data_IF_973888526723
#
_entry.id   IF_973888526723
#
_cell.length_a   1.000
_cell.length_b   1.000
_cell.length_c   1.000
_cell.angle_alpha   90.00
_cell.angle_beta   90.00
_cell.angle_gamma   90.00
#
_symmetry.space_group_name_H-M   'P 1'
#
loop_
_entity.id
_entity.type
_entity.pdbx_description
1 polymer ?
#
# COMPACT_ATOMS: atom_id res chain seq x y z
N UNK A 1 -9.50 -17.77 13.56
CA UNK A 1 -10.59 -18.35 13.10
C UNK A 1 -10.37 -19.38 12.77
N UNK A 2 -9.67 -19.64 11.69
CA UNK A 2 -9.45 -21.17 11.36
C UNK A 2 -9.35 -22.16 12.23
N UNK A 3 -8.53 -22.15 12.74
CA UNK A 3 -7.82 -23.06 13.58
C UNK A 3 -9.59 -23.70 14.86
N UNK A 4 -10.28 -22.69 15.11
CA UNK A 4 -11.25 -23.08 15.94
C UNK A 4 -12.74 -23.15 14.93
N UNK A 5 -12.65 -22.45 13.73
CA UNK A 5 -13.97 -23.10 12.87
C UNK A 5 -13.23 -24.28 12.05
N UNK A 6 -12.41 -24.45 11.39
CA UNK A 6 -11.70 -25.93 10.48
C UNK A 6 -11.41 -26.91 11.29
N UNK A 7 -10.24 -26.30 12.19
CA UNK A 7 -9.80 -27.41 13.05
C UNK A 7 -10.04 -27.67 14.05
N UNK A 8 -11.01 -27.36 14.73
CA UNK A 8 -11.78 -26.93 16.08
C UNK A 8 -10.98 -27.13 17.24
N UNK A 9 -9.23 -26.53 17.00
CA UNK A 9 -8.66 -26.33 17.68
C UNK A 9 -8.42 -24.85 18.71
N UNK A 10 -9.03 -24.78 20.39
CA UNK A 10 -9.77 -24.13 21.23
C UNK A 10 -8.75 -23.44 21.78
N UNK A 11 -7.86 -24.72 21.66
CA UNK A 11 -6.41 -24.16 22.76
C UNK A 11 -5.29 -23.37 21.58
N UNK A 12 -5.28 -24.23 20.55
CA UNK A 12 -4.14 -23.58 19.68
C UNK A 12 -4.59 -21.89 19.29
N UNK A 13 -6.05 -21.90 18.92
CA UNK A 13 -6.83 -20.39 18.42
C UNK A 13 -6.71 -19.71 19.81
N UNK A 14 -6.65 -20.35 21.01
CA UNK A 14 -6.83 -19.02 22.37
C UNK A 14 -5.25 -18.54 22.31
N UNK A 15 -4.08 -19.32 22.07
CA UNK A 15 -3.06 -18.75 21.97
C UNK A 15 -2.44 -18.02 20.83
N UNK A 16 -3.43 -18.26 19.73
CA UNK A 16 -2.52 -17.07 18.79
C UNK A 16 -4.06 -15.87 19.02
N UNK A 17 -4.89 -15.92 19.74
CA UNK A 17 -5.47 -14.37 19.89
C UNK A 17 -4.81 -13.72 20.92
N UNK A 18 -4.13 -14.31 22.02
CA UNK A 18 -3.02 -13.49 23.00
C UNK A 18 -2.04 -13.21 22.55
N UNK A 19 -1.37 -14.03 21.77
CA UNK A 19 0.09 -13.27 20.79
C UNK A 19 -0.69 -12.53 20.11
N UNK A 20 -1.43 -12.18 19.29
CA UNK A 20 -2.08 -11.22 18.27
C UNK A 20 -2.35 -9.73 19.51
N UNK A 21 -3.18 -9.86 20.67
CA UNK A 21 -3.35 -8.68 21.75
C UNK A 21 -1.74 -8.18 21.94
N UNK A 22 -1.22 -9.35 22.12
CA UNK A 22 0.31 -8.86 22.92
C UNK A 22 1.38 -7.97 21.31
N UNK A 23 0.97 -8.64 20.30
CA UNK A 23 1.57 -7.58 19.17
C UNK A 23 1.31 -6.16 18.92
N UNK A 24 0.00 -6.16 19.32
CA UNK A 24 -1.02 -5.40 18.68
C UNK A 24 -0.66 -4.07 20.08
N UNK A 25 -0.59 -4.28 21.15
CA UNK A 25 -0.51 -3.64 22.43
C UNK A 25 1.25 -3.27 22.02
N UNK A 26 1.88 -4.19 21.48
CA UNK A 26 3.31 -3.90 21.25
C UNK A 26 3.33 -2.55 19.93
N UNK A 27 2.56 -3.26 19.44
CA UNK A 27 3.03 -1.47 18.35
C UNK A 27 2.14 -0.19 18.46
N UNK A 28 1.01 -0.53 19.65
CA UNK A 28 0.26 0.85 20.19
C UNK A 28 1.44 2.00 20.98
N UNK A 29 2.05 0.86 21.47
CA UNK A 29 3.15 1.08 22.66
C UNK A 29 4.44 1.50 22.28
N UNK A 30 5.25 1.15 21.17
CA UNK A 30 6.21 0.95 20.31
C UNK A 30 6.26 1.98 19.24
N UNK A 31 5.59 0.99 18.12
CA UNK A 31 5.36 1.53 16.63
C UNK A 31 4.71 3.21 16.51
N UNK A 32 4.12 3.82 17.42
CA UNK A 32 3.67 4.69 17.07
C UNK A 32 4.25 5.84 17.75
N UNK A 33 4.68 7.09 16.77
CA UNK A 33 5.61 8.34 17.29
C UNK A 33 4.79 9.48 16.72
N UNK A 34 5.44 10.55 17.10
CA UNK A 34 5.50 11.94 16.52
C UNK A 34 6.30 12.10 15.93
N UNK A 35 6.40 12.53 14.54
CA UNK A 35 6.49 13.02 13.51
C UNK A 35 6.20 14.43 12.37
N UNK A 36 6.68 15.51 13.16
CA UNK A 36 6.12 16.92 12.58
C UNK A 36 6.60 17.44 10.80
N UNK A 37 5.60 17.58 10.09
CA UNK A 37 4.52 18.14 10.13
C UNK A 37 3.24 17.72 10.47
N UNK A 38 3.25 15.97 10.27
CA UNK A 38 2.42 15.08 10.16
C UNK A 38 1.42 14.76 11.32
N UNK A 39 1.82 14.70 12.51
CA UNK A 39 1.50 14.51 13.78
C UNK A 39 2.15 13.22 14.08
N UNK A 40 0.75 11.97 14.73
CA UNK A 40 1.51 10.60 15.15
C UNK A 40 1.17 9.87 13.97
N UNK A 41 2.60 8.74 13.59
CA UNK A 41 2.47 8.13 12.44
C UNK A 41 3.27 6.77 13.34
N UNK A 42 2.47 5.81 12.55
CA UNK A 42 3.45 4.68 12.68
C UNK A 42 4.58 4.58 11.85
N UNK A 43 5.49 3.81 12.97
CA UNK A 43 6.61 3.87 12.44
C UNK A 43 7.30 2.77 11.50
N UNK A 44 8.18 2.62 10.54
CA UNK A 44 7.97 1.21 9.41
C UNK A 44 9.11 0.19 9.98
N UNK A 45 10.10 0.88 11.05
CA UNK A 45 10.76 0.02 12.39
C UNK A 45 10.83 0.68 13.46
N UNK A 46 11.07 -0.32 14.77
CA UNK A 46 11.40 0.69 15.67
C UNK A 46 12.14 -0.71 16.66
N UNK A 47 13.49 -0.17 17.58
CA UNK A 47 14.05 -0.82 18.59
C UNK A 47 13.35 -1.17 20.20
N UNK A 48 11.89 -0.68 20.54
CA UNK A 48 11.30 -0.30 21.19
C UNK A 48 11.87 0.29 22.57
N UNK A 49 13.28 1.08 22.28
CA UNK A 49 14.13 2.33 22.87
C UNK A 49 14.22 3.40 22.66
N UNK A 50 13.06 3.73 21.82
CA UNK A 50 12.69 4.94 21.43
C UNK A 50 13.56 5.01 19.96
N UNK A 51 14.11 4.60 19.02
CA UNK A 51 14.96 4.69 17.99
C UNK A 51 13.74 4.03 16.81
N UNK A 52 13.45 4.91 15.80
CA UNK A 52 12.59 4.64 14.66
C UNK A 52 13.33 4.76 13.56
N UNK A 53 12.80 4.00 12.55
CA UNK A 53 12.80 3.91 10.88
C UNK A 53 11.87 4.48 10.08
N UNK A 54 11.77 5.25 9.61
CA UNK A 54 10.53 6.69 9.23
C UNK A 54 11.09 6.50 7.59
N UNK A 55 10.32 5.38 6.76
CA UNK A 55 10.57 5.03 5.79
C UNK A 55 8.37 4.19 4.96
N UNK A 56 8.75 4.31 4.19
CA UNK A 56 8.03 2.91 3.98
C UNK A 56 7.97 2.74 2.25
N UNK A 57 7.83 0.94 2.01
CA UNK A 57 8.34 0.85 0.87
C UNK A 57 7.36 0.15 -0.22
N UNK A 58 7.18 0.16 -1.27
CA UNK A 58 6.06 -0.79 -1.68
C UNK A 58 5.47 -2.32 -1.26
N UNK A 59 6.10 -2.68 -1.00
CA UNK A 59 6.00 -3.94 -0.59
C UNK A 59 4.18 -4.36 0.01
N UNK A 60 3.93 -5.65 0.05
CA UNK A 60 2.75 -5.60 0.76
C UNK A 60 3.16 -6.90 1.41
N UNK A 61 3.15 -6.72 2.72
CA UNK A 61 2.71 -5.90 3.94
C UNK A 61 3.90 -4.80 3.71
N UNK A 62 2.60 -3.73 3.93
CA UNK A 62 3.53 -2.26 4.19
C UNK A 62 2.60 -1.53 5.03
N UNK A 63 3.18 -0.10 5.22
CA UNK A 63 2.56 0.72 6.51
C UNK A 63 1.11 0.98 5.69
N UNK A 64 1.67 1.83 3.73
CA UNK A 64 0.37 2.05 3.11
C UNK A 64 -1.11 1.08 3.41
N UNK A 65 -0.63 -0.40 2.64
CA UNK A 65 -1.33 -1.42 3.22
C UNK A 65 -2.39 -1.95 4.36
N UNK A 66 -2.02 -0.87 5.86
CA UNK A 66 -2.67 -1.59 6.83
C UNK A 66 -4.53 -1.91 7.38
N UNK A 67 -4.91 -0.74 6.35
CA UNK A 67 -6.66 -1.06 6.23
C UNK A 67 -6.60 -2.06 5.12
N UNK A 68 -6.15 -2.19 3.98
CA UNK A 68 -6.18 -3.59 2.98
C UNK A 68 -6.05 -5.06 3.77
N UNK A 69 -5.03 -4.73 4.87
CA UNK A 69 -4.66 -6.05 5.98
C UNK A 69 -5.47 -5.97 6.94
N UNK A 70 -7.06 -5.29 7.19
CA UNK A 70 -7.68 -5.35 8.31
C UNK A 70 -7.12 -5.08 9.77
N UNK A 71 -6.17 -4.02 9.67
CA UNK A 71 -4.96 -3.47 10.93
C UNK A 71 -6.08 -2.56 11.37
N UNK A 72 -6.58 -1.58 10.69
CA UNK A 72 -6.96 -0.58 11.31
C UNK A 72 -7.66 -0.16 10.05
N UNK A 73 -8.45 1.07 9.87
CA UNK A 73 -10.03 1.89 9.00
C UNK A 73 -9.02 2.54 8.43
N UNK A 74 -9.16 3.22 7.04
CA UNK A 74 -8.65 4.19 6.40
C UNK A 74 -8.64 5.75 7.01
N UNK A 75 -9.91 5.48 7.99
CA UNK A 75 -10.19 6.61 8.71
C UNK A 75 -9.62 6.92 10.40
N UNK A 76 -8.73 5.33 10.80
CA UNK A 76 -8.03 6.11 11.63
C UNK A 76 -6.73 7.08 11.36
N UNK A 77 -6.70 8.07 12.46
CA UNK A 77 -5.99 9.28 12.15
C UNK A 77 -4.78 8.92 12.15
N UNK A 78 -3.58 8.24 12.67
CA UNK A 78 -2.58 7.53 13.00
C UNK A 78 -2.37 7.39 11.47
N UNK A 79 -3.58 6.11 11.02
CA UNK A 79 -3.10 5.77 9.71
C UNK A 79 -3.29 6.92 8.17
N UNK A 80 -3.94 7.78 8.62
CA UNK A 80 -3.97 8.84 7.68
C UNK A 80 -3.20 9.73 7.43
N UNK A 81 -2.74 10.14 8.99
CA UNK A 81 -1.07 11.21 9.07
C UNK A 81 0.14 10.06 8.52
N UNK A 82 0.25 8.79 8.89
CA UNK A 82 1.24 8.15 8.47
C UNK A 82 1.36 7.87 6.64
N UNK A 83 -0.21 7.88 5.90
CA UNK A 83 -0.17 7.49 4.84
C UNK A 83 -0.21 8.91 4.05
N UNK A 84 -0.51 10.17 4.56
CA UNK A 84 -0.08 11.54 3.83
C UNK A 84 1.57 11.18 4.28
N UNK A 85 2.16 10.83 5.29
CA UNK A 85 3.88 10.55 5.15
C UNK A 85 4.34 9.91 3.96
N UNK A 86 3.68 9.02 3.77
CA UNK A 86 4.24 7.48 2.76
C UNK A 86 4.13 8.45 1.65
N UNK A 87 2.99 9.00 0.98
CA UNK A 87 2.86 9.60 -0.29
C UNK A 87 3.06 11.12 -0.77
N UNK A 88 4.21 11.58 0.47
CA UNK A 88 4.96 12.24 0.34
C UNK A 88 6.79 12.26 -0.35
N UNK A 89 7.64 13.01 -0.25
CA UNK A 89 9.04 13.41 -0.36
C UNK A 89 9.43 13.49 0.79
N UNK A 90 9.04 13.71 2.06
CA UNK A 90 9.71 12.93 3.08
C UNK A 90 9.89 11.24 3.08
N UNK A 91 8.94 10.55 2.62
CA UNK A 91 9.50 9.26 2.44
C UNK A 91 10.35 9.11 1.59
N UNK A 92 11.93 8.64 1.92
CA UNK A 92 12.51 8.31 1.19
C UNK A 92 12.40 7.09 -0.21
N UNK A 93 11.25 5.97 0.07
CA UNK A 93 11.26 5.68 -0.91
C UNK A 93 9.85 6.04 -2.18
N UNK A 94 8.95 7.59 -2.28
CA UNK A 94 8.61 8.09 -2.71
C UNK A 94 9.12 8.63 -4.20
N UNK A 95 8.78 8.42 -5.07
CA UNK A 95 9.09 9.08 -6.57
C UNK A 95 8.63 9.50 -7.04
N UNK A 96 8.44 10.53 -7.84
CA UNK A 96 7.49 11.59 -8.53
C UNK A 96 8.17 12.15 -9.96
N UNK A 97 8.45 11.26 -10.75
CA UNK A 97 8.20 11.96 -12.18
C UNK A 97 7.11 12.22 -13.06
N UNK A 98 7.49 12.81 -14.45
CA UNK A 98 6.92 12.83 -15.61
C UNK A 98 5.65 11.73 -16.09
N UNK A 99 5.53 10.82 -15.51
CA UNK A 99 5.13 9.46 -16.28
C UNK A 99 4.22 9.16 -14.82
N UNK A 100 4.79 8.92 -14.16
CA UNK A 100 4.62 8.41 -12.79
C UNK A 100 5.14 8.85 -11.42
N UNK A 101 4.15 8.82 -10.37
CA UNK A 101 4.88 9.30 -9.21
C UNK A 101 3.81 8.06 -7.75
N UNK A 102 5.00 7.30 -6.87
CA UNK A 102 4.40 6.77 -5.71
C UNK A 102 5.40 5.91 -5.22
N UNK A 103 5.05 5.35 -4.46
CA UNK A 103 6.23 4.52 -3.47
C UNK A 103 7.16 3.41 -4.31
N UNK A 104 8.08 3.66 -4.13
CA UNK A 104 9.63 2.52 -5.22
C UNK A 104 10.07 1.32 -3.78
N UNK A 105 11.06 1.09 -3.98
CA UNK A 105 11.52 0.15 -2.74
C UNK A 105 13.23 0.09 -3.36
N UNK A 106 13.81 -0.25 -1.95
CA UNK A 106 15.28 -0.03 -1.97
C UNK A 106 16.02 -1.25 -2.76
N UNK A 107 14.77 -2.38 -2.90
CA UNK A 107 15.26 -3.64 -3.89
C UNK A 107 15.58 -3.21 -5.39
N UNK A 108 14.98 -2.19 -5.93
CA UNK A 108 15.11 -1.71 -7.41
C UNK A 108 16.43 -0.54 -7.69
N UNK A 109 16.33 -0.09 -8.31
CA UNK A 109 17.06 1.62 -8.92
C UNK A 109 16.77 2.42 -8.22
N UNK A 110 16.80 3.04 -7.82
CA UNK A 110 16.52 4.89 -6.98
C UNK A 110 15.72 5.63 -8.20
N UNK A 111 15.15 5.72 -7.72
CA UNK A 111 13.64 6.80 -8.86
C UNK A 111 12.61 5.49 -9.56
N UNK A 112 12.53 4.52 -9.43
CA UNK A 112 11.94 3.22 -9.81
C UNK A 112 10.65 3.52 -8.57
N UNK A 113 9.22 3.78 -9.04
CA UNK A 113 7.72 3.15 -8.71
C UNK A 113 7.81 2.17 -8.86
N UNK A 114 7.42 1.53 -7.50
CA UNK A 114 6.53 0.04 -7.91
C UNK A 114 4.91 0.02 -8.25
N UNK A 115 4.16 -0.81 -9.11
CA UNK A 115 3.23 -0.70 -9.35
C UNK A 115 2.29 -1.56 -8.32
N UNK A 116 2.89 -2.11 -7.29
CA UNK A 116 2.49 -2.96 -6.01
C UNK A 116 2.00 -1.89 -5.19
N UNK A 117 3.05 -0.61 -4.91
CA UNK A 117 2.24 1.02 -4.22
C UNK A 117 1.71 1.56 -4.83
N UNK A 118 1.31 1.89 -5.91
CA UNK A 118 0.11 2.82 -6.59
C UNK A 118 -1.33 1.78 -6.69
N UNK A 119 -1.24 0.69 -6.83
CA UNK A 119 -2.50 -0.62 -6.72
C UNK A 119 -3.07 -0.10 -4.81
N UNK A 120 -1.85 -0.39 -4.00
CA UNK A 120 -2.36 -0.21 -2.75
C UNK A 120 -2.86 1.07 -2.24
N UNK A 121 -2.59 2.14 -2.72
CA UNK A 121 -2.82 3.52 -2.72
C UNK A 121 -4.33 3.27 -3.46
N UNK A 122 -4.60 2.56 -4.31
CA UNK A 122 -5.89 2.97 -4.83
C UNK A 122 -6.60 2.65 -3.97
N UNK A 123 -6.36 0.75 -3.76
CA UNK A 123 -7.23 -0.17 -2.67
C UNK A 123 -7.24 0.34 -1.05
N UNK A 124 -6.99 1.43 -0.80
CA UNK A 124 -6.57 1.57 0.33
C UNK A 124 -7.49 3.96 0.68
N UNK A 125 -7.75 4.26 -1.17
CA UNK A 125 -8.51 5.11 -0.92
C UNK A 125 -9.89 4.88 -0.71
N UNK A 126 -10.67 5.88 -0.18
CA UNK A 126 -11.89 6.35 -0.13
C UNK A 126 -12.55 7.28 -1.24
N UNK A 127 -11.20 8.16 -2.13
CA UNK A 127 -11.72 9.14 -2.97
C UNK A 127 -11.70 8.71 -4.71
N UNK A 128 -12.57 8.47 -4.91
CA UNK A 128 -12.83 7.98 -6.55
C UNK A 128 -11.69 8.81 -7.43
N UNK A 129 -11.61 9.78 -7.21
CA UNK A 129 -10.86 10.56 -7.88
C UNK A 129 -9.05 10.50 -8.20
N UNK A 130 -8.92 10.17 -6.53
CA UNK A 130 -7.70 9.48 -6.39
C UNK A 130 -7.35 8.17 -6.95
N UNK A 131 -8.69 6.94 -7.07
CA UNK A 131 -8.31 5.88 -7.66
C UNK A 131 -8.29 5.61 -9.18
N UNK A 132 -8.76 6.75 -9.53
CA UNK A 132 -9.13 7.03 -11.31
C UNK A 132 -7.56 7.68 -11.29
N UNK A 133 -6.77 8.44 -11.55
CA UNK A 133 -5.61 8.70 -10.86
C UNK A 133 -4.68 7.57 -10.83
N UNK A 134 -4.54 6.72 -10.01
CA UNK A 134 -3.81 5.65 -9.77
C UNK A 134 -4.04 4.65 -10.80
N UNK A 135 -5.19 4.38 -11.38
CA UNK A 135 -5.14 3.88 -12.64
C UNK A 135 -5.08 4.19 -13.95
N UNK A 136 -5.14 5.61 -14.10
CA UNK A 136 -4.25 6.12 -15.71
C UNK A 136 -3.23 5.77 -15.18
N UNK A 137 -2.23 6.06 -14.25
CA UNK A 137 -0.88 5.91 -13.86
C UNK A 137 -0.50 4.59 -14.16
N UNK A 138 -1.03 3.72 -13.96
CA UNK A 138 -0.66 2.42 -13.90
C UNK A 138 -1.11 1.62 -15.53
N UNK A 139 -1.79 2.55 -16.14
CA UNK A 139 -2.18 2.44 -17.70
C UNK A 139 -0.73 3.10 -18.60
N UNK A 140 -0.73 4.00 -18.20
CA UNK A 140 0.40 4.60 -18.99
C UNK A 140 1.84 4.19 -18.44
N UNK A 141 2.19 3.26 -17.72
CA UNK A 141 3.11 2.91 -17.45
C UNK A 141 3.44 1.37 -17.61
N UNK A 142 2.49 0.62 -18.47
CA UNK A 142 2.72 -0.81 -18.84
C UNK A 142 3.89 -0.79 -20.18
N UNK A 143 4.62 -0.14 -20.72
CA UNK A 143 5.33 0.21 -21.84
C UNK A 143 4.62 -0.74 -22.71
N UNK A 144 3.21 -0.87 -23.20
CA UNK A 144 3.01 -1.82 -24.50
C UNK A 144 2.63 -3.04 -24.14
N UNK A 145 3.18 -3.84 -22.81
CA UNK A 145 3.13 -4.75 -22.81
C UNK A 145 1.94 -5.68 -22.42
N UNK A 146 0.93 -4.89 -21.89
CA UNK A 146 -0.35 -5.01 -21.13
C UNK A 146 -0.61 -5.86 -19.98
N UNK A 147 0.49 -5.57 -19.06
CA UNK A 147 0.97 -6.36 -17.97
C UNK A 147 1.85 -5.27 -16.85
N UNK A 148 1.57 -5.00 -15.51
CA UNK A 148 2.18 -4.57 -14.71
C UNK A 148 3.79 -5.24 -14.05
N UNK A 149 4.53 -4.13 -14.69
CA UNK A 149 6.73 -4.84 -14.28
C UNK A 149 6.39 -4.56 -12.56
N UNK A 150 7.16 -5.15 -12.02
CA UNK A 150 7.88 -4.80 -10.92
C UNK A 150 8.14 -3.75 -10.61
N UNK A 151 8.46 -3.00 -11.08
CA UNK A 151 9.32 -1.39 -10.88
C UNK A 151 9.48 -0.71 -12.36
N UNK A 152 8.90 0.58 -12.06
CA UNK A 152 9.03 1.01 -13.14
C UNK A 152 10.12 2.69 -12.77
N UNK A 153 10.63 3.23 -14.17
CA UNK A 153 11.20 4.76 -13.39
C UNK A 153 10.08 5.53 -14.14
N UNK A 154 10.29 6.46 -12.80
CA UNK A 154 9.38 7.83 -13.09
C UNK A 154 9.20 8.65 -14.08
N UNK A 155 10.09 8.72 -14.59
CA UNK A 155 9.98 9.53 -15.96
C UNK A 155 10.49 8.54 -17.39
N UNK A 156 10.76 7.38 -17.33
CA UNK A 156 10.54 6.39 -18.68
C UNK A 156 9.66 5.32 -18.37
N UNK A 157 8.77 4.95 -18.76
CA UNK A 157 8.19 4.01 -19.14
C UNK A 157 8.90 2.89 -19.66
N UNK A 158 9.73 2.84 -20.39
CA UNK A 158 10.32 1.74 -21.08
C UNK A 158 11.38 0.85 -20.16
N UNK A 159 11.72 2.45 -19.27
CA UNK A 159 13.06 1.72 -18.42
C UNK A 159 12.59 0.98 -17.25
N UNK A 160 11.84 0.10 -17.03
CA UNK A 160 11.08 -1.19 -16.26
C UNK A 160 11.74 -2.63 -15.49
N UNK A 161 11.68 -3.12 -14.67
CA UNK A 161 12.00 -4.30 -14.20
C UNK A 161 10.83 -5.56 -14.34
N UNK A 162 11.50 -6.60 -14.93
CA UNK A 162 10.80 -7.90 -14.85
C UNK A 162 9.32 -7.42 -15.47
N UNK A 163 9.08 -7.75 -17.16
CA UNK A 163 8.25 -7.46 -18.10
C UNK A 163 6.95 -8.05 -17.36
N UNK A 164 6.81 -9.03 -16.61
CA UNK A 164 5.50 -9.36 -15.84
C UNK A 164 6.06 -9.67 -14.19
N UNK A 165 4.81 -9.63 -13.45
CA UNK A 165 5.23 -9.43 -12.26
C UNK A 165 3.74 -10.26 -11.67
N UNK A 166 3.85 -11.27 -11.47
CA UNK A 166 2.16 -11.98 -10.86
C UNK A 166 1.34 -10.98 -9.88
N UNK A 167 2.98 -10.85 -8.71
CA UNK A 167 2.15 -9.82 -7.74
C UNK A 167 1.72 -8.75 -8.53
N UNK A 168 2.26 -8.00 -8.67
CA UNK A 168 1.29 -6.78 -9.11
C UNK A 168 0.04 -7.13 -9.86
N UNK A 169 -0.20 -7.94 -11.03
CA UNK A 169 -0.93 -8.21 -11.81
C UNK A 169 -1.84 -8.78 -11.11
N UNK A 170 -2.16 -9.63 -9.82
CA UNK A 170 -3.03 -10.39 -8.88
C UNK A 170 -3.80 -9.20 -8.61
N UNK A 171 -2.75 -8.44 -7.94
CA UNK A 171 -3.28 -7.06 -7.05
C UNK A 171 -4.06 -6.21 -8.06
N UNK A 172 -3.83 -5.65 -9.48
CA UNK A 172 -4.13 -5.11 -10.65
C UNK A 172 -5.81 -5.31 -10.36
N UNK A 173 -5.76 -6.89 -11.02
CA UNK A 173 -6.81 -7.22 -11.75
C UNK A 173 -7.73 -7.37 -10.08
N UNK A 174 -7.34 -7.48 -8.83
CA UNK A 174 -8.34 -6.88 -7.17
C UNK A 174 -8.90 -5.28 -7.52
N UNK A 175 -8.04 -4.69 -8.06
CA UNK A 175 -8.29 -3.50 -7.86
C UNK A 175 -9.26 -2.80 -8.73
N UNK A 176 -9.13 -3.43 -10.20
CA UNK A 176 -10.34 -3.35 -10.83
C UNK A 176 -11.80 -4.32 -10.90
N UNK A 177 -11.86 -5.38 -9.85
CA UNK A 177 -12.84 -5.60 -9.37
C UNK A 177 -13.19 -4.87 -8.41
N UNK A 178 -12.67 -4.01 -7.50
CA UNK A 178 -13.15 -3.75 -6.71
C UNK A 178 -13.70 -2.41 -6.92
N UNK A 179 -13.42 -1.82 -7.92
CA UNK A 179 -13.38 -0.22 -8.68
C UNK A 179 -14.90 -0.31 -9.28
N UNK A 180 -15.01 -1.89 -9.98
CA UNK A 180 -16.75 -2.33 -10.85
C UNK A 180 -17.52 -2.23 -9.43
N UNK A 181 -17.49 -2.64 -8.44
CA UNK A 181 -18.17 -2.79 -7.11
C UNK A 181 -18.44 -1.25 -6.97
N UNK A 182 -17.64 -0.31 -6.87
CA UNK A 182 -17.85 0.92 -6.46
C UNK A 182 -18.35 1.75 -7.44
N UNK A 183 -18.63 1.28 -8.42
CA UNK A 183 -19.38 2.14 -9.85
C UNK A 183 -18.55 3.08 -10.24
N UNK A 184 -17.26 2.87 -10.01
CA UNK A 184 -16.07 4.38 -10.42
C UNK A 184 -16.66 5.27 -11.66
N UNK A 185 -16.92 3.87 -12.42
CA UNK A 185 -16.53 4.06 -14.08
C UNK A 185 -18.03 4.26 -14.64
N UNK A 186 -18.92 3.91 -14.07
CA UNK A 186 -20.13 3.87 -14.63
C UNK A 186 -21.43 4.81 -14.27
N UNK A 187 -20.83 5.69 -14.19
CA UNK A 187 -21.27 7.21 -14.12
C UNK A 187 -21.00 7.75 -15.39
N UNK A 188 -20.94 7.32 -16.50
CA UNK A 188 -20.31 7.91 -17.56
C UNK A 188 -21.01 7.17 -19.04
N UNK A 189 -21.56 6.33 -18.47
CA UNK A 189 -22.34 5.56 -19.92
C UNK A 189 -23.68 5.33 -20.03
N UNK A 190 -24.21 7.04 -20.73
CA UNK A 190 -25.39 7.00 -21.47
C UNK A 190 -25.09 8.03 -22.66
N UNK A 191 -24.66 7.42 -23.74
CA UNK A 191 -24.16 8.42 -24.87
C UNK A 191 -23.74 7.82 -25.94
N UNK A 192 -24.59 7.05 -26.70
CA UNK A 192 -25.06 6.72 -27.82
C UNK A 192 -24.06 5.58 -28.81
#
# INVERSE_FOLDING_TARGET
EILRTVYQEEESAGKCRKLAGEIEDGIKRYGITELPPFGKIYAYETDGLGNYVFMDDANCPSLLSLPYLEYCTAEDEVYKNTRAYILSEENPCYFSGSVIKGVGSPHTKKGNVWPIGIIMQALTSGDAEEIKECIDMLLASHAGTDYMHESINADDPEDYTRSWFAWANSLFAELLIRVKELGIYDAGGKGQ
#
